data_IF_936256120549
#
_entry.id   IF_936256120549
#
_cell.length_a   1.000
_cell.length_b   1.000
_cell.length_c   1.000
_cell.angle_alpha   90.00
_cell.angle_beta   90.00
_cell.angle_gamma   90.00
#
_symmetry.space_group_name_H-M   'P 1'
#
loop_
_entity.id
_entity.type
_entity.pdbx_description
1 polymer ?
#
# COMPACT_ATOMS: atom_id res chain seq x y z
N UNK A 1 -6.07 -4.78 -4.83
CA UNK A 1 -5.33 -3.83 -5.45
C UNK A 1 -4.27 -4.40 -6.78
N UNK A 2 -3.67 -3.97 -7.41
CA UNK A 2 -2.92 -4.52 -8.71
C UNK A 2 -1.69 -3.73 -8.52
N UNK A 3 0.07 -4.74 -8.49
CA UNK A 3 1.09 -4.51 -8.10
C UNK A 3 1.55 -4.36 -9.73
N UNK A 4 2.31 -3.67 -10.36
CA UNK A 4 3.00 -3.47 -11.36
C UNK A 4 4.49 -2.64 -11.19
N UNK A 5 5.23 -3.53 -11.16
CA UNK A 5 6.84 -3.07 -10.72
C UNK A 5 6.62 -1.88 -9.18
N UNK A 6 7.28 -0.70 -9.67
CA UNK A 6 7.36 -0.09 -8.55
C UNK A 6 5.85 0.50 -8.05
N UNK A 7 4.64 0.35 -8.58
CA UNK A 7 3.56 1.09 -8.29
C UNK A 7 2.99 0.06 -8.12
N UNK A 8 1.88 0.37 -7.21
CA UNK A 8 0.60 -0.05 -6.39
C UNK A 8 -0.98 0.53 -6.65
N UNK A 9 -1.17 0.40 -7.64
CA UNK A 9 -2.48 0.43 -7.95
C UNK A 9 -3.94 0.10 -7.39
N UNK A 10 -4.80 1.11 -6.80
CA UNK A 10 -6.00 0.95 -5.92
C UNK A 10 -6.99 1.39 -6.59
N UNK A 11 -8.30 0.20 -6.76
CA UNK A 11 -9.08 0.17 -7.98
C UNK A 11 -10.51 0.48 -6.61
N UNK A 12 -11.46 1.27 -6.05
CA UNK A 12 -12.49 1.65 -5.43
C UNK A 12 -13.60 0.69 -6.43
N UNK A 13 -14.20 -0.21 -5.59
CA UNK A 13 -15.47 -1.06 -6.10
C UNK A 13 -16.90 0.28 -7.15
N UNK A 14 -16.50 0.77 -6.19
CA UNK A 14 -17.79 1.65 -7.11
C UNK A 14 -17.16 2.52 -8.42
N UNK A 15 -15.99 2.27 -8.35
CA UNK A 15 -15.70 3.16 -9.85
C UNK A 15 -15.55 2.31 -11.06
N UNK A 16 -16.19 3.14 -11.82
CA UNK A 16 -16.17 2.34 -13.68
C UNK A 16 -14.99 3.16 -14.17
N UNK A 17 -13.75 3.71 -13.47
CA UNK A 17 -12.90 4.54 -14.26
C UNK A 17 -11.89 2.96 -14.76
N UNK A 18 -11.40 3.36 -15.95
CA UNK A 18 -10.68 2.21 -16.37
C UNK A 18 -9.32 2.15 -15.90
N UNK A 19 -8.83 2.98 -14.96
CA UNK A 19 -7.90 3.21 -14.77
C UNK A 19 -7.93 3.36 -13.15
N UNK A 20 -6.54 3.21 -12.13
CA UNK A 20 -6.70 3.13 -10.79
C UNK A 20 -7.20 5.09 -10.08
N UNK A 21 -8.10 4.41 -9.47
CA UNK A 21 -8.33 5.70 -8.28
C UNK A 21 -7.31 6.47 -7.31
N UNK A 22 -6.38 5.46 -7.51
CA UNK A 22 -5.11 5.81 -6.25
C UNK A 22 -4.27 5.12 -7.16
N UNK A 23 -2.66 5.31 -7.03
CA UNK A 23 -1.19 4.95 -7.11
C UNK A 23 -0.38 5.62 -5.92
N UNK A 24 0.09 3.87 -5.51
CA UNK A 24 0.88 4.53 -4.34
C UNK A 24 2.24 3.70 -5.13
N UNK A 25 3.50 5.16 -5.05
CA UNK A 25 4.74 4.58 -5.37
C UNK A 25 5.37 3.78 -4.02
N UNK A 26 6.12 2.64 -4.57
CA UNK A 26 6.72 1.68 -4.17
C UNK A 26 8.21 2.75 -3.13
N UNK A 27 8.94 3.85 -3.75
CA UNK A 27 9.96 4.38 -3.11
C UNK A 27 9.75 5.35 -2.59
N UNK A 28 8.01 6.06 -2.24
CA UNK A 28 8.03 7.06 -1.33
C UNK A 28 6.87 6.56 -0.24
N UNK A 29 6.43 5.50 -0.37
CA UNK A 29 5.37 5.26 0.58
C UNK A 29 6.16 4.47 2.23
N UNK A 30 5.55 4.86 2.74
CA UNK A 30 6.10 4.70 4.10
C UNK A 30 5.30 3.37 4.78
N UNK A 31 5.26 2.92 5.58
CA UNK A 31 4.82 2.46 6.99
C UNK A 31 4.73 3.09 8.23
N UNK A 32 3.84 4.17 8.57
CA UNK A 32 3.70 4.63 10.03
C UNK A 32 3.50 3.53 11.33
N UNK A 33 2.02 3.09 11.04
CA UNK A 33 1.78 2.27 12.23
C UNK A 33 0.87 0.97 11.69
N UNK A 34 0.93 0.07 12.32
CA UNK A 34 0.09 -1.18 12.43
C UNK A 34 -1.17 -1.08 13.44
N UNK A 35 -2.31 -1.49 13.38
CA UNK A 35 -3.21 -1.84 14.37
C UNK A 35 -4.59 -2.98 13.96
N UNK A 36 -4.94 -3.44 14.91
CA UNK A 36 -6.01 -4.07 14.42
C UNK A 36 -7.02 -3.16 14.76
N UNK A 37 -8.64 -3.60 13.91
CA UNK A 37 -9.68 -3.19 13.98
C UNK A 37 -10.48 -2.81 15.42
N UNK A 38 -10.94 -1.60 15.56
CA UNK A 38 -11.71 -1.08 16.81
C UNK A 38 -13.35 -0.56 16.64
N UNK A 39 -14.27 -1.08 17.66
CA UNK A 39 -14.95 -0.42 18.08
C UNK A 39 -16.17 -0.44 16.30
N UNK A 40 -16.82 0.06 16.03
CA UNK A 40 -17.34 -0.23 14.58
C UNK A 40 -16.70 -0.31 13.43
N UNK A 41 -15.44 -0.52 13.31
CA UNK A 41 -15.18 -1.10 12.26
C UNK A 41 -15.07 -2.53 12.10
N UNK A 42 -15.97 -3.44 13.06
CA UNK A 42 -15.95 -4.91 12.83
C UNK A 42 -17.36 -4.78 12.11
N UNK A 43 -17.85 -3.75 11.69
CA UNK A 43 -18.77 -3.87 11.22
C UNK A 43 -18.94 -4.55 9.81
N UNK A 44 -17.98 -4.13 9.35
CA UNK A 44 -17.39 -4.50 8.03
C UNK A 44 -16.14 -4.99 7.80
N UNK A 45 -15.24 -5.74 9.07
CA UNK A 45 -13.95 -6.22 8.95
C UNK A 45 -13.85 -7.46 10.00
N UNK A 46 -13.19 -7.92 10.14
CA UNK A 46 -13.11 -9.19 10.57
C UNK A 46 -11.50 -9.14 11.71
N UNK A 47 -11.32 -9.72 12.94
CA UNK A 47 -10.22 -9.73 13.64
C UNK A 47 -9.24 -9.82 13.10
N UNK A 48 -8.81 -10.84 11.88
CA UNK A 48 -7.76 -11.42 11.41
C UNK A 48 -7.22 -10.28 10.15
N UNK A 49 -8.97 -8.78 10.40
CA UNK A 49 -7.72 -7.70 9.02
C UNK A 49 -6.67 -6.74 10.14
N UNK A 50 -6.12 -6.36 9.22
CA UNK A 50 -4.99 -5.48 9.97
C UNK A 50 -4.97 -4.09 9.09
N UNK A 51 -4.98 -2.85 10.13
CA UNK A 51 -4.99 -1.00 9.32
C UNK A 51 -3.91 -1.14 9.09
N UNK A 52 -3.28 -0.77 8.19
CA UNK A 52 -1.56 -0.11 7.82
C UNK A 52 -2.06 1.21 7.94
N UNK A 53 -1.49 2.34 8.45
CA UNK A 53 -1.19 3.63 8.13
C UNK A 53 -0.18 3.99 7.75
N UNK A 54 -0.34 4.30 6.33
CA UNK A 54 0.49 4.42 5.30
C UNK A 54 1.24 6.17 5.39
N UNK A 55 2.36 6.54 4.69
CA UNK A 55 2.85 7.97 5.07
C UNK A 55 3.42 7.91 2.96
N UNK A 56 2.67 8.47 2.26
CA UNK A 56 3.30 8.67 0.81
C UNK A 56 4.31 10.01 1.02
N UNK A 57 5.39 9.93 1.08
CA UNK A 57 6.55 11.29 0.74
C UNK A 57 7.16 11.25 -1.15
N UNK A 58 6.20 10.93 -1.41
CA UNK A 58 6.82 11.42 -2.79
C UNK A 58 6.45 12.84 -3.17
N UNK A 59 7.44 13.55 -4.00
CA UNK A 59 7.27 15.05 -3.82
C UNK A 59 6.23 15.53 -4.75
N UNK A 60 5.08 14.52 -5.24
CA UNK A 60 4.07 15.06 -6.08
C UNK A 60 2.70 14.92 -4.95
N UNK A 61 2.80 14.15 -3.93
CA UNK A 61 1.50 13.30 -2.96
C UNK A 61 2.18 13.26 -1.78
N UNK A 62 1.92 14.46 -1.04
CA UNK A 62 2.15 14.39 0.52
C UNK A 62 1.00 13.84 1.26
N UNK A 63 0.49 12.49 1.41
CA UNK A 63 -0.85 11.78 2.07
C UNK A 63 -0.64 10.91 2.50
N UNK A 64 -1.25 10.96 3.89
CA UNK A 64 -1.59 10.18 4.50
C UNK A 64 -2.50 8.88 4.46
N UNK A 65 -2.68 8.00 4.51
CA UNK A 65 -3.89 6.56 3.71
C UNK A 65 -3.76 5.49 4.74
N UNK A 66 -5.16 5.34 5.47
CA UNK A 66 -5.35 3.84 6.01
C UNK A 66 -5.30 2.75 5.09
N UNK A 67 -4.97 1.47 4.77
CA UNK A 67 -5.49 0.02 4.12
C UNK A 67 -5.76 -0.85 5.24
N UNK A 68 -7.12 -1.09 5.45
CA UNK A 68 -7.40 -2.46 5.92
C UNK A 68 -7.19 -3.41 5.56
N UNK A 69 -6.18 -4.21 5.64
CA UNK A 69 -6.04 -5.82 4.99
C UNK A 69 -6.18 -7.25 5.39
N UNK A 70 -6.80 -8.22 4.86
CA UNK A 70 -6.61 -9.55 5.44
C UNK A 70 -5.16 -10.48 5.37
N UNK A 71 -4.91 -10.91 5.87
CA UNK A 71 -3.78 -11.82 6.37
C UNK A 71 -3.01 -12.18 4.71
N UNK A 72 -3.68 -12.22 4.04
CA UNK A 72 -3.25 -12.59 2.27
C UNK A 72 -2.88 -11.57 1.59
N UNK A 73 -3.48 -10.28 2.08
CA UNK A 73 -3.29 -9.04 1.11
C UNK A 73 -2.04 -8.15 1.77
N UNK A 74 -2.14 -8.27 2.95
CA UNK A 74 -1.32 -8.05 4.33
C UNK A 74 0.31 -8.47 3.33
N UNK A 75 0.55 -10.03 3.72
CA UNK A 75 1.59 -10.60 2.66
C UNK A 75 2.30 -9.68 1.37
N UNK A 76 1.47 -9.38 0.81
CA UNK A 76 1.25 -9.67 -0.87
C UNK A 76 1.69 -8.10 -1.07
N UNK A 77 0.82 -7.20 -0.22
CA UNK A 77 1.39 -5.64 -0.05
C UNK A 77 3.09 -5.59 0.51
N UNK A 78 3.19 -6.08 2.34
CA UNK A 78 4.57 -6.15 2.27
C UNK A 78 5.30 -6.73 1.45
N UNK A 79 5.48 -7.81 1.28
CA UNK A 79 6.15 -8.49 -0.12
C UNK A 79 6.78 -7.22 -0.92
N UNK A 80 5.75 -7.00 -1.74
CA UNK A 80 6.06 -6.02 -2.78
C UNK A 80 6.45 -5.13 -2.26
N UNK A 81 6.70 -4.13 -1.24
CA UNK A 81 7.06 -3.05 -0.75
C UNK A 81 8.45 -2.82 -0.06
N UNK A 82 8.90 -4.45 0.54
CA UNK A 82 10.25 -4.55 0.31
C UNK A 82 11.00 -5.08 -1.03
N UNK A 83 10.35 -5.75 -1.96
CA UNK A 83 11.08 -5.45 -2.76
C UNK A 83 11.55 -4.11 -3.59
N UNK A 84 11.96 -3.42 -2.74
CA UNK A 84 12.26 -2.02 -3.33
C UNK A 84 14.22 -2.53 -3.57
N UNK A 85 14.12 -1.72 -4.79
CA UNK A 85 15.80 -1.90 -5.59
C UNK A 85 16.24 -1.41 -4.55
N UNK A 86 17.90 -2.02 -3.99
CA UNK A 86 18.33 -0.93 -3.20
C UNK A 86 19.46 -0.26 -3.97
N UNK A 87 19.16 1.66 -3.07
CA UNK A 87 20.04 2.29 -3.84
C UNK A 87 21.45 1.88 -4.65
N UNK A 88 22.02 0.96 -3.47
CA UNK A 88 23.46 0.30 -4.18
C UNK A 88 23.33 -0.44 -5.69
N UNK A 89 22.00 -1.32 -6.11
CA UNK A 89 22.31 -1.72 -7.01
C UNK A 89 22.23 -1.44 -8.19
N UNK A 90 21.89 0.11 -8.13
CA UNK A 90 22.47 1.07 -9.58
C UNK A 90 23.91 1.46 -9.71
N UNK A 91 24.64 1.23 -9.28
CA UNK A 91 25.87 1.74 -9.39
C UNK A 91 27.11 0.67 -10.15
N UNK A 92 26.32 0.08 -10.54
CA UNK A 92 26.76 -0.98 -11.38
C UNK A 92 26.00 -1.65 -12.98
N UNK A 93 25.92 -0.65 -13.56
CA UNK A 93 25.70 -0.62 -15.06
C UNK A 93 26.32 0.57 -15.44
N UNK A 94 27.39 0.79 -16.24
CA UNK A 94 27.94 1.29 -17.19
C UNK A 94 29.38 -0.03 -17.27
#
# INVERSE_FOLDING_TARGET
MRYRGGEAGFYRLSSIRWWPDRRLSRRGLEVVSRRAPRGDEFDIMTDATVILELRDNSPERRRGYEIALDRGALTAFTSWLESRPSPRARRRSY
#
